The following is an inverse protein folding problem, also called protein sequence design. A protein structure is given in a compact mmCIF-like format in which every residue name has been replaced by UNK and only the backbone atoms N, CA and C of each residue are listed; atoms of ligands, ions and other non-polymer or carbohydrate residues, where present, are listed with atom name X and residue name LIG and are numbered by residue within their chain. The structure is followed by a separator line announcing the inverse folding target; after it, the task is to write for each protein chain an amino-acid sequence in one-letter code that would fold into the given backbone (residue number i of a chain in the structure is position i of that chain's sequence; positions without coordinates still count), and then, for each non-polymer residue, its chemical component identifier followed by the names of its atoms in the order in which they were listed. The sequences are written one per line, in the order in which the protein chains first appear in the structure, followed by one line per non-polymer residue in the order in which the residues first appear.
data_IF_395677480416
#
_entry.id   IF_395677480416
#
_cell.length_a   1.000
_cell.length_b   1.000
_cell.length_c   1.000
_cell.angle_alpha   90.00
_cell.angle_beta   90.00
_cell.angle_gamma   90.00
#
_symmetry.space_group_name_H-M   'P 1'
#
loop_
_entity.id
_entity.type
_entity.pdbx_description
1 polymer ?
#
# COMPACT_ATOMS: atom_id res chain seq x y z
N UNK A 1 3.25 -9.96 1.46
CA UNK A 1 4.19 -9.61 0.20
C UNK A 1 5.65 -9.21 0.78
N UNK A 2 7.17 -9.32 0.15
CA UNK A 2 7.69 -9.15 0.38
C UNK A 2 8.33 -7.47 0.42
N UNK A 3 8.60 -6.76 1.60
CA UNK A 3 8.30 -5.95 1.73
C UNK A 3 9.74 -4.70 0.90
N UNK A 4 10.81 -5.81 0.07
CA UNK A 4 11.64 -5.03 -1.02
C UNK A 4 11.24 -5.24 -2.12
N UNK A 5 10.01 -5.45 -2.49
CA UNK A 5 9.34 -6.09 -3.83
C UNK A 5 8.29 -4.71 -3.53
N UNK A 6 7.15 -4.57 -2.60
CA UNK A 6 6.71 -3.52 -2.38
C UNK A 6 7.29 -2.10 -2.40
N UNK A 7 8.19 -1.74 -1.73
CA UNK A 7 8.91 -0.55 -1.79
C UNK A 7 9.19 -0.21 -3.20
N UNK A 8 9.96 -1.44 -4.06
CA UNK A 8 10.27 -0.67 -5.47
C UNK A 8 8.70 -0.58 -6.24
N UNK A 9 7.72 -1.11 -6.17
CA UNK A 9 6.79 -0.77 -6.48
C UNK A 9 5.87 0.17 -6.40
N UNK A 10 5.83 0.65 -5.01
CA UNK A 10 5.51 1.78 -4.66
C UNK A 10 5.98 2.92 -5.12
N UNK A 11 7.46 3.20 -4.60
CA UNK A 11 8.31 4.33 -4.94
C UNK A 11 8.08 4.51 -6.52
N UNK A 12 8.46 3.78 -7.25
CA UNK A 12 8.62 3.64 -8.60
C UNK A 12 6.80 4.11 -9.02
N UNK A 13 5.95 3.75 -8.69
CA UNK A 13 4.28 4.28 -8.96
C UNK A 13 4.61 5.71 -8.59
N UNK A 14 4.79 6.04 -7.33
CA UNK A 14 4.69 7.37 -6.69
C UNK A 14 5.53 8.76 -7.99
N UNK A 15 6.77 7.97 -8.89
CA UNK A 15 7.91 8.76 -9.82
C UNK A 15 7.04 8.66 -10.42
N UNK A 16 6.25 7.96 -11.27
CA UNK A 16 5.25 7.42 -12.19
C UNK A 16 3.80 8.67 -12.17
N UNK A 17 3.69 9.12 -11.42
CA UNK A 17 2.18 9.65 -11.03
C UNK A 17 1.00 8.59 -11.36
N UNK A 18 1.60 7.79 -10.48
CA UNK A 18 0.26 6.89 -10.93
C UNK A 18 -0.48 6.39 -9.49
N UNK A 19 -1.85 6.03 -9.67
CA UNK A 19 -2.87 4.86 -8.79
C UNK A 19 -2.73 4.10 -8.28
N UNK A 20 -2.72 3.97 -7.23
CA UNK A 20 -2.11 2.33 -6.52
C UNK A 20 -3.01 2.30 -5.72
N UNK A 21 -3.31 1.15 -5.71
CA UNK A 21 -4.30 0.22 -5.13
C UNK A 21 -4.09 -0.59 -3.93
N UNK A 22 -3.93 -1.06 -2.74
CA UNK A 22 -3.25 -1.91 -1.46
C UNK A 22 -4.48 -3.06 -1.56
N UNK A 23 -4.47 -4.50 -1.67
CA UNK A 23 -5.34 -4.96 -1.35
C UNK A 23 -4.08 -5.98 -0.08
N UNK A 24 -5.56 -5.77 1.00
CA UNK A 24 -4.53 -6.60 2.59
C UNK A 24 -5.75 -7.86 2.41
N UNK A 25 -5.01 -9.32 2.96
CA UNK A 25 -5.72 -10.10 3.29
C UNK A 25 -6.08 -9.67 4.85
N UNK A 26 -7.51 -10.07 5.27
CA UNK A 26 -8.16 -10.09 6.01
C UNK A 26 -7.91 -11.67 7.18
N UNK A 27 -7.41 -12.11 7.18
CA UNK A 27 -7.32 -13.39 7.43
C UNK A 27 -7.94 -13.76 8.52
N UNK A 28 -8.07 -12.49 9.86
CA UNK A 28 -8.62 -13.08 10.71
C UNK A 28 -10.08 -12.59 11.06
N UNK A 29 -10.97 -12.09 9.81
CA UNK A 29 -12.19 -12.38 9.92
C UNK A 29 -12.65 -13.09 9.76
N UNK A 30 -14.12 -13.61 10.39
CA UNK A 30 -15.32 -14.65 10.27
C UNK A 30 -15.73 -14.00 8.58
N UNK A 31 -16.00 -12.94 8.34
CA UNK A 31 -16.16 -12.63 6.85
C UNK A 31 -14.93 -12.41 6.23
N UNK A 32 -15.36 -13.81 5.49
CA UNK A 32 -14.04 -14.43 4.46
C UNK A 32 -14.08 -13.67 3.03
N UNK A 33 -14.79 -13.02 2.66
CA UNK A 33 -15.08 -11.77 1.96
C UNK A 33 -14.27 -11.03 1.99
N UNK A 34 -13.22 -10.70 3.20
CA UNK A 34 -12.35 -9.55 3.34
C UNK A 34 -11.33 -9.65 2.61
N UNK A 35 -11.44 -9.69 1.31
CA UNK A 35 -9.81 -8.98 0.97
C UNK A 35 -10.50 -7.74 0.22
N UNK A 36 -9.76 -6.64 1.51
CA UNK A 36 -10.37 -5.29 1.25
C UNK A 36 -9.07 -4.53 0.58
N UNK A 37 -9.77 -4.15 -0.67
CA UNK A 37 -9.09 -2.35 -1.09
C UNK A 37 -8.48 -1.21 0.16
N UNK A 38 -7.76 -1.06 0.58
CA UNK A 38 -7.28 -1.01 1.56
C UNK A 38 -7.18 0.88 2.43
N UNK A 39 -6.93 0.95 0.52
CA UNK A 39 -5.78 2.04 0.03
C UNK A 39 -5.81 2.32 -1.45
N UNK A 40 -6.66 3.11 -1.59
CA UNK A 40 -5.80 3.99 -3.00
C UNK A 40 -5.45 5.25 -2.78
N UNK A 41 -4.39 5.54 -3.50
CA UNK A 41 -3.53 6.85 -3.14
C UNK A 41 -3.10 7.62 -4.37
N UNK A 42 -2.70 8.27 -4.52
CA UNK A 42 -1.77 9.34 -5.47
C UNK A 42 -0.38 9.39 -5.48
N UNK A 43 -0.10 10.62 -6.10
CA UNK A 43 1.72 10.68 -6.29
C UNK A 43 1.29 11.85 -5.14
N UNK A 44 0.17 12.92 -4.40
CA UNK A 44 0.49 13.18 -3.36
C UNK A 44 0.72 12.63 -2.05
N UNK A 45 0.36 11.61 -2.30
CA UNK A 45 0.54 10.69 -0.82
C UNK A 45 1.73 10.80 -0.81
N UNK A 46 2.79 10.36 0.36
CA UNK A 46 3.87 10.14 0.49
C UNK A 46 3.46 8.55 1.28
N UNK A 47 5.15 7.74 0.80
CA UNK A 47 4.91 6.60 1.39
C UNK A 47 6.33 6.05 1.67
N UNK A 48 6.47 5.92 3.04
CA UNK A 48 7.88 5.35 3.54
C UNK A 48 7.42 3.97 3.72
N UNK A 49 8.55 2.76 3.34
CA UNK A 49 9.10 1.50 3.67
C UNK A 49 10.00 0.90 4.34
N UNK A 50 9.40 0.84 5.72
CA UNK A 50 10.57 0.04 6.64
C UNK A 50 11.08 -0.90 6.51
N UNK A 51 11.91 -1.48 5.80
CA UNK A 51 12.06 -2.64 5.42
C UNK A 51 12.67 -3.66 6.74
N UNK A 52 13.03 -3.00 7.58
CA UNK A 52 13.54 -4.22 9.05
C UNK A 52 11.92 -4.00 9.70
N UNK A 53 11.13 -3.38 9.97
CA UNK A 53 10.31 -3.79 10.24
C UNK A 53 8.66 -4.14 9.81
N UNK A 54 9.21 -4.20 8.15
CA UNK A 54 8.11 -5.13 7.30
C UNK A 54 7.02 -4.13 7.58
N UNK A 55 7.19 -3.04 7.74
CA UNK A 55 5.90 -1.91 7.50
C UNK A 55 6.15 -0.72 6.85
N UNK A 56 5.14 -0.73 6.30
CA UNK A 56 4.68 0.49 5.13
C UNK A 56 3.96 1.69 5.60
N UNK A 57 4.15 2.77 5.57
CA UNK A 57 3.43 3.66 6.01
C UNK A 57 3.01 5.18 4.78
N UNK A 58 1.77 4.94 5.22
CA UNK A 58 0.74 5.75 3.92
C UNK A 58 0.84 7.30 4.50
N UNK A 59 1.32 8.41 3.78
CA UNK A 59 0.94 9.44 4.84
C UNK A 59 -0.30 10.48 3.24
N UNK A 60 -1.18 10.62 4.10
CA UNK A 60 -2.01 11.23 3.05
C UNK A 60 -1.97 13.14 3.51
N UNK A 61 -2.31 13.30 2.49
CA UNK A 61 -2.16 14.99 2.26
C UNK A 61 -2.41 15.92 3.94
N UNK A 62 -3.42 15.64 4.14
CA UNK A 62 -4.54 15.70 5.31
C UNK A 62 -3.00 15.36 6.49
N UNK A 63 -2.16 14.65 6.13
CA UNK A 63 -1.26 14.38 7.97
C UNK A 63 -1.68 13.05 8.12
N UNK A 64 -2.83 12.77 7.53
CA UNK A 64 -3.53 11.18 8.71
C UNK A 64 -2.27 10.31 7.53
N UNK A 65 -2.33 9.08 8.90
CA UNK A 65 -1.33 7.85 8.15
C UNK A 65 -1.92 6.57 8.80
N UNK A 66 -1.83 5.35 7.61
CA UNK A 66 -1.79 4.70 7.72
C UNK A 66 -0.51 3.57 7.73
N UNK A 67 -0.95 2.81 8.92
CA UNK A 67 -0.05 1.77 8.94
C UNK A 67 -0.21 0.71 8.36
N UNK A 68 0.81 -0.27 7.45
CA UNK A 68 0.66 -1.40 6.46
C UNK A 68 1.51 -2.51 6.90
N UNK A 69 1.01 -3.30 8.06
CA UNK A 69 2.15 -4.79 7.52
C UNK A 69 2.31 -5.40 6.23
N UNK A 70 3.39 -5.53 5.98
CA UNK A 70 3.83 -5.63 4.86
C UNK A 70 3.50 -7.40 4.27
N UNK A 71 3.20 -7.85 4.93
CA UNK A 71 2.85 -9.55 4.96
C UNK A 71 1.53 -9.38 4.91
N UNK A 72 0.92 -8.51 5.00
CA UNK A 72 -0.49 -8.88 4.90
C UNK A 72 -0.96 -8.05 3.74
N UNK A 73 -0.07 -7.63 2.60
CA UNK A 73 -0.61 -7.40 1.42
C UNK A 73 -0.29 -8.21 0.24
N UNK A 74 -1.40 -8.58 -0.22
CA UNK A 74 -1.19 -9.97 -1.05
C UNK A 74 -1.37 -9.46 -2.53
N UNK A 75 -2.13 -7.89 -2.30
CA UNK A 75 -2.03 -7.51 -3.87
C UNK A 75 -1.36 -5.93 -4.16
N UNK A 76 -1.14 -5.23 -5.11
CA UNK A 76 -0.58 -4.17 -4.97
C UNK A 76 -1.35 -3.73 -7.14
N UNK A 77 -2.44 -3.03 -7.14
CA UNK A 77 -2.92 -2.55 -8.71
C UNK A 77 -2.46 -0.88 -8.62
N UNK A 78 -1.98 -0.84 -9.83
CA UNK A 78 -1.18 0.16 -10.59
C UNK A 78 -1.74 0.36 -11.46
N UNK A 79 -2.71 1.87 -11.35
CA UNK A 79 -3.27 2.53 -12.95
C UNK A 79 -2.38 3.65 -13.16
N UNK A 80 -1.99 3.91 -14.44
CA UNK A 80 -1.60 5.20 -14.61
C UNK A 80 -2.18 5.86 -14.11
N UNK A 81 -2.24 6.88 -13.73
CA UNK A 81 -2.29 8.80 -13.44
C UNK A 81 -2.57 9.18 -14.78
N UNK A 82 -3.51 10.37 -14.95
CA UNK A 82 -3.83 11.40 -15.67
C UNK A 82 -2.89 12.02 -16.06
#
# INVERSE_FOLDING_TARGET
MKIKIIKDILYDAKECGCLVTITLANGQSSHANYCKNVKAYTTTDDVICNEKEHLVTIIDTDGSRDYIDSDSIIRIFIKEGL
#
